data_IF_488031090352
#
_entry.id   IF_488031090352
#
_cell.length_a   1.000
_cell.length_b   1.000
_cell.length_c   1.000
_cell.angle_alpha   90.00
_cell.angle_beta   90.00
_cell.angle_gamma   90.00
#
_symmetry.space_group_name_H-M   'P 1'
#
loop_
_entity.id
_entity.type
_entity.pdbx_description
1 polymer ?
#
# COMPACT_ATOMS: atom_id res chain seq x y z
N UNK A 1 18.36 36.96 2.55
CA UNK A 1 17.26 36.51 3.10
C UNK A 1 17.99 37.01 5.08
N UNK A 2 17.28 37.26 5.60
CA UNK A 2 17.98 37.97 6.87
C UNK A 2 17.62 36.45 7.66
N UNK A 3 18.25 35.88 8.86
CA UNK A 3 17.86 35.34 9.99
C UNK A 3 16.54 35.60 9.98
N UNK A 4 15.63 36.34 10.13
CA UNK A 4 14.39 37.03 10.43
C UNK A 4 13.25 36.18 9.59
N UNK A 5 13.89 36.52 8.66
CA UNK A 5 12.93 35.97 7.42
C UNK A 5 12.27 34.46 7.11
N UNK A 6 13.49 33.76 7.47
CA UNK A 6 13.87 32.30 7.62
C UNK A 6 12.93 31.57 8.87
N UNK A 7 13.00 32.71 9.95
CA UNK A 7 12.70 31.93 11.64
C UNK A 7 10.69 32.33 11.11
N UNK A 8 10.49 33.02 10.58
CA UNK A 8 8.74 33.19 10.67
C UNK A 8 7.81 32.41 9.22
N UNK A 9 8.74 31.04 8.61
CA UNK A 9 8.14 30.21 8.23
C UNK A 9 8.66 28.50 7.95
N UNK A 10 8.80 28.35 9.45
CA UNK A 10 9.11 26.70 9.65
C UNK A 10 8.73 25.68 9.01
N UNK A 11 7.31 26.11 8.45
CA UNK A 11 6.54 25.21 7.80
C UNK A 11 7.23 24.97 5.86
N UNK A 12 7.57 26.24 5.43
CA UNK A 12 8.05 26.13 4.02
C UNK A 12 9.65 25.50 4.24
N UNK A 13 10.29 25.90 5.59
CA UNK A 13 11.43 25.20 5.85
C UNK A 13 11.56 23.65 5.52
N UNK A 14 10.32 23.02 6.23
CA UNK A 14 9.91 21.93 6.89
C UNK A 14 9.18 20.96 5.19
N UNK A 15 9.06 21.88 4.77
CA UNK A 15 8.24 21.31 3.37
C UNK A 15 9.29 21.25 2.23
N UNK A 16 10.29 22.19 2.11
CA UNK A 16 11.26 21.79 1.44
C UNK A 16 12.20 20.86 2.12
N UNK A 17 12.50 20.64 3.16
CA UNK A 17 13.49 19.06 3.85
C UNK A 17 13.02 18.17 3.28
N UNK A 18 11.36 18.43 3.49
CA UNK A 18 10.72 16.86 2.83
C UNK A 18 11.24 16.53 1.84
N UNK A 19 11.32 17.06 1.15
CA UNK A 19 12.02 16.26 -0.47
C UNK A 19 13.14 16.03 -0.60
N UNK A 20 13.86 16.26 0.42
CA UNK A 20 15.44 15.25 0.69
C UNK A 20 15.06 13.75 1.90
N UNK A 21 14.59 12.52 0.82
CA UNK A 21 14.34 11.29 1.16
C UNK A 21 15.07 10.88 2.49
N UNK A 22 14.99 10.13 3.31
CA UNK A 22 15.64 9.95 4.46
C UNK A 22 15.78 7.98 4.45
N UNK A 23 16.54 7.38 4.89
CA UNK A 23 16.91 6.15 5.36
C UNK A 23 15.80 6.52 6.90
N UNK A 24 15.75 5.45 7.18
CA UNK A 24 14.11 5.16 8.76
C UNK A 24 15.34 3.99 9.60
N UNK A 25 15.66 4.68 10.67
CA UNK A 25 16.69 3.75 11.45
C UNK A 25 15.98 3.61 12.88
N UNK A 26 16.37 3.21 13.81
CA UNK A 26 15.96 2.86 15.20
C UNK A 26 17.23 3.08 16.27
N UNK A 27 17.62 3.85 16.70
CA UNK A 27 18.24 4.06 17.65
C UNK A 27 18.66 3.44 19.47
N UNK A 28 19.07 2.29 19.46
CA UNK A 28 18.93 1.85 20.94
C UNK A 28 20.04 1.27 22.12
N UNK A 29 19.90 1.12 22.90
CA UNK A 29 20.95 0.83 23.81
C UNK A 29 20.05 0.16 25.29
N UNK A 30 21.12 -0.34 26.31
CA UNK A 30 20.26 -0.92 27.32
C UNK A 30 20.45 0.10 28.17
N UNK A 31 19.56 0.41 29.11
CA UNK A 31 18.48 1.55 30.22
C UNK A 31 19.47 0.88 31.54
N UNK A 32 18.94 1.38 32.30
CA UNK A 32 19.24 0.88 33.81
C UNK A 32 18.08 -0.48 34.10
N UNK A 33 19.21 -1.44 34.62
CA UNK A 33 18.54 -2.53 35.08
C UNK A 33 18.56 -3.27 33.91
N UNK A 34 18.99 -3.43 32.85
CA UNK A 34 18.75 -3.80 31.68
C UNK A 34 17.57 -3.65 30.47
N UNK A 35 17.34 -2.33 30.95
CA UNK A 35 15.97 -2.27 29.93
C UNK A 35 16.24 -1.53 28.61
N UNK A 36 15.41 -1.88 27.52
CA UNK A 36 15.85 -1.51 26.31
C UNK A 36 15.27 -0.24 26.19
N UNK A 37 16.50 0.51 25.47
CA UNK A 37 15.92 2.25 25.07
C UNK A 37 15.59 1.98 23.65
N UNK A 38 14.95 3.21 23.10
CA UNK A 38 14.60 3.22 21.48
C UNK A 38 14.27 4.30 21.29
N UNK A 39 15.00 4.94 19.93
CA UNK A 39 14.16 6.11 19.13
C UNK A 39 14.42 6.26 17.62
N UNK A 40 13.37 6.07 17.15
CA UNK A 40 13.49 6.89 15.74
C UNK A 40 13.85 8.15 15.55
N UNK A 41 15.29 8.13 14.60
CA UNK A 41 15.72 9.08 13.88
C UNK A 41 15.96 8.85 12.28
N UNK A 42 15.13 10.16 11.29
CA UNK A 42 15.25 10.02 10.32
C UNK A 42 16.72 10.66 9.74
N UNK A 43 17.55 10.96 10.62
CA UNK A 43 18.80 12.05 10.61
C UNK A 43 20.03 11.56 10.71
N UNK A 44 20.12 9.99 10.26
CA UNK A 44 21.33 9.41 10.49
C UNK A 44 22.06 9.48 9.00
N UNK A 45 23.03 9.59 9.61
CA UNK A 45 24.26 9.65 8.30
C UNK A 45 25.77 8.88 8.13
N UNK A 46 26.23 8.63 7.39
CA UNK A 46 27.79 8.18 6.95
C UNK A 46 28.48 9.47 7.48
N UNK A 47 29.52 9.32 8.44
CA UNK A 47 30.35 10.53 8.40
C UNK A 47 31.88 10.29 7.80
N UNK A 48 32.82 9.43 8.36
CA UNK A 48 34.03 9.21 8.25
C UNK A 48 33.90 7.44 7.80
N UNK A 49 35.15 7.30 7.30
CA UNK A 49 35.60 5.77 6.81
C UNK A 49 36.83 5.72 8.12
N UNK A 50 37.48 6.45 7.79
CA UNK A 50 38.67 5.69 8.92
C UNK A 50 39.39 7.67 9.29
N UNK A 51 38.84 7.46 11.01
CA UNK A 51 38.08 6.38 11.44
C UNK A 51 36.70 6.12 11.05
N UNK A 52 36.10 4.50 11.65
CA UNK A 52 34.74 4.47 11.09
C UNK A 52 33.72 5.66 11.58
N UNK A 53 33.59 6.27 11.36
CA UNK A 53 32.16 7.43 11.86
C UNK A 53 30.32 7.47 11.66
N UNK A 54 29.74 7.52 12.44
CA UNK A 54 28.38 7.61 12.16
C UNK A 54 27.64 9.14 12.88
N UNK A 55 26.41 9.46 12.01
CA UNK A 55 25.75 10.74 13.04
C UNK A 55 24.44 10.89 12.94
N UNK A 56 23.85 10.74 14.57
CA UNK A 56 22.39 11.19 14.01
C UNK A 56 22.27 12.48 14.84
N UNK A 57 21.13 12.92 14.88
CA UNK A 57 20.31 13.73 15.56
C UNK A 57 19.68 14.02 15.81
N UNK A 58 19.47 13.77 17.55
CA UNK A 58 17.96 13.89 18.04
C UNK A 58 18.01 15.31 18.42
N UNK A 59 16.52 15.37 18.57
CA UNK A 59 15.69 16.47 19.41
C UNK A 59 16.42 16.62 20.42
N UNK A 60 16.62 17.72 20.97
CA UNK A 60 17.41 17.85 22.88
C UNK A 60 15.73 18.09 23.85
N UNK A 61 14.75 17.91 23.50
CA UNK A 61 13.32 17.92 23.67
C UNK A 61 12.70 16.67 23.63
N UNK A 62 13.46 15.56 23.45
CA UNK A 62 13.09 13.97 22.94
C UNK A 62 13.34 13.14 24.47
N UNK A 63 12.16 12.85 24.81
CA UNK A 63 12.51 12.04 26.64
C UNK A 63 13.14 10.62 25.70
N UNK A 64 13.05 10.29 24.79
CA UNK A 64 14.08 9.11 24.62
C UNK A 64 15.26 9.52 24.55
N UNK A 65 15.56 10.45 23.92
CA UNK A 65 16.75 10.95 23.82
C UNK A 65 17.73 11.51 25.42
N UNK A 66 17.07 11.75 26.23
CA UNK A 66 17.49 12.15 27.27
C UNK A 66 17.78 11.39 28.17
N UNK A 67 17.19 9.78 27.62
CA UNK A 67 17.87 8.05 28.34
C UNK A 67 18.59 7.82 28.01
N UNK A 68 18.89 7.74 26.17
CA UNK A 68 19.95 7.53 25.27
C UNK A 68 21.41 8.19 25.63
N UNK A 69 21.27 9.19 25.73
CA UNK A 69 22.41 10.37 25.94
C UNK A 69 23.39 9.97 26.94
N UNK A 70 22.75 9.52 28.27
CA UNK A 70 23.54 8.75 29.30
C UNK A 70 24.09 8.00 29.02
N UNK A 71 23.68 6.93 28.06
CA UNK A 71 24.61 5.78 27.26
C UNK A 71 25.93 5.91 26.97
N UNK A 72 27.32 5.31 27.01
CA UNK A 72 28.37 5.64 26.12
C UNK A 72 28.10 4.51 24.97
N UNK A 73 27.58 3.61 23.97
CA UNK A 73 27.24 2.51 23.57
C UNK A 73 25.70 2.76 23.32
N UNK A 74 25.67 2.65 21.51
CA UNK A 74 24.48 2.50 21.40
C UNK A 74 24.39 1.71 19.70
N UNK A 75 23.10 1.18 19.23
CA UNK A 75 23.15 0.23 18.27
C UNK A 75 22.27 1.29 17.59
N UNK A 76 22.76 1.24 15.83
CA UNK A 76 21.90 2.39 14.79
C UNK A 76 21.14 0.58 14.23
N UNK A 77 19.76 0.83 13.78
CA UNK A 77 18.93 -0.62 13.33
C UNK A 77 18.14 0.05 12.21
N UNK A 78 19.08 -0.25 10.96
CA UNK A 78 18.50 0.28 9.78
C UNK A 78 16.77 -0.61 9.37
N UNK A 79 16.00 -0.09 9.42
CA UNK A 79 14.51 -0.77 9.35
C UNK A 79 14.16 -0.83 7.73
N UNK A 80 13.63 -1.98 7.35
CA UNK A 80 13.09 -2.84 6.68
C UNK A 80 11.47 -2.33 6.05
N UNK A 81 11.20 -2.33 4.68
CA UNK A 81 9.84 -1.48 4.10
C UNK A 81 8.70 -1.98 4.89
N UNK A 82 8.38 -3.41 5.57
CA UNK A 82 7.81 -3.95 6.08
C UNK A 82 7.72 -3.27 7.45
N UNK A 83 8.32 -2.61 8.00
CA UNK A 83 8.83 -2.24 9.53
C UNK A 83 7.73 -0.97 9.43
N UNK A 84 7.22 -0.52 8.79
CA UNK A 84 6.33 0.38 9.14
C UNK A 84 6.06 0.89 10.70
N UNK A 85 4.85 -0.43 10.88
CA UNK A 85 4.12 -0.61 12.25
C UNK A 85 5.18 -0.01 13.62
N UNK A 86 6.10 -1.07 13.31
CA UNK A 86 7.39 -1.19 14.31
C UNK A 86 8.09 0.67 14.43
N UNK A 87 8.03 1.37 13.65
CA UNK A 87 8.48 2.74 12.98
C UNK A 87 7.53 3.45 13.47
N UNK A 88 6.53 3.13 13.71
CA UNK A 88 5.03 4.09 14.73
C UNK A 88 5.49 3.31 15.97
N UNK A 89 5.28 2.46 16.38
CA UNK A 89 5.63 2.14 17.51
C UNK A 89 6.89 2.53 18.95
N UNK A 90 7.96 2.65 17.54
CA UNK A 90 9.11 3.48 19.06
C UNK A 90 8.60 4.95 18.38
N UNK A 91 8.38 5.46 17.32
CA UNK A 91 8.05 6.78 17.53
C UNK A 91 6.98 7.26 18.42
N UNK A 92 6.05 6.38 19.22
CA UNK A 92 4.93 6.93 19.67
C UNK A 92 5.58 7.28 21.60
N UNK A 93 4.55 8.26 22.17
CA UNK A 93 5.12 8.71 23.46
C UNK A 93 4.65 7.55 24.62
N UNK A 94 4.28 6.71 24.27
CA UNK A 94 4.22 5.64 25.08
C UNK A 94 4.87 4.73 26.37
N UNK A 95 4.49 4.15 26.99
CA UNK A 95 5.43 3.15 27.91
C UNK A 95 5.23 1.62 27.12
N UNK A 96 6.96 1.48 27.05
CA UNK A 96 7.04 0.13 26.59
C UNK A 96 7.17 -0.04 25.28
N UNK A 97 7.86 0.80 24.53
CA UNK A 97 8.07 0.60 23.06
C UNK A 97 8.96 -0.85 22.29
N UNK A 98 9.14 -1.44 23.43
CA UNK A 98 9.78 -3.08 23.27
C UNK A 98 8.55 -4.12 22.87
N UNK A 99 7.96 -3.53 23.57
CA UNK A 99 6.51 -4.98 23.87
C UNK A 99 6.03 -5.19 22.75
N UNK A 100 6.08 -7.07 22.76
CA UNK A 100 6.12 -7.71 21.20
C UNK A 100 7.08 -7.08 20.11
N UNK A 101 8.53 -7.36 20.59
CA UNK A 101 9.15 -6.52 19.32
C UNK A 101 10.61 -7.73 19.78
N UNK A 102 11.04 -8.61 19.02
CA UNK A 102 11.57 -9.38 19.13
C UNK A 102 13.13 -8.99 18.90
N UNK A 103 14.20 -8.92 19.40
CA UNK A 103 15.56 -8.26 19.42
C UNK A 103 16.94 -9.21 20.06
N UNK A 104 18.42 -9.25 19.55
CA UNK A 104 19.07 -9.69 20.46
C UNK A 104 20.30 -8.54 20.64
N UNK A 105 21.52 -8.81 21.13
CA UNK A 105 22.23 -8.63 21.21
C UNK A 105 23.36 -8.24 20.81
N UNK A 106 23.63 -6.85 20.53
CA UNK A 106 25.07 -7.15 19.47
C UNK A 106 26.21 -7.17 20.65
N UNK A 107 27.71 -7.64 19.26
CA UNK A 107 28.74 -7.77 20.18
C UNK A 107 28.96 -6.80 21.41
N UNK A 108 28.82 -5.73 21.18
CA UNK A 108 28.76 -4.49 22.17
C UNK A 108 27.89 -4.29 23.44
N UNK A 109 26.75 -5.44 23.21
CA UNK A 109 26.36 -5.24 23.96
C UNK A 109 24.34 -4.30 24.23
N UNK A 110 24.18 -3.60 22.58
CA UNK A 110 23.49 -3.02 22.31
C UNK A 110 21.94 -3.66 21.90
N UNK A 111 20.85 -3.51 21.88
CA UNK A 111 19.59 -4.00 21.34
C UNK A 111 19.81 -4.08 19.58
N UNK A 112 20.00 -5.33 18.79
CA UNK A 112 19.60 -5.35 17.32
C UNK A 112 18.32 -5.55 17.20
N UNK A 113 17.59 -5.06 16.50
CA UNK A 113 16.09 -5.80 15.98
C UNK A 113 15.91 -6.62 15.09
N UNK A 114 15.40 -7.48 15.17
CA UNK A 114 14.73 -8.52 14.66
C UNK A 114 13.99 -8.05 13.03
N UNK A 115 15.03 -8.16 11.91
CA UNK A 115 14.42 -7.82 10.53
C UNK A 115 14.93 -6.89 9.92
N UNK A 116 15.89 -5.61 11.04
CA UNK A 116 16.48 -4.92 10.22
C UNK A 116 17.53 -5.24 9.29
N UNK A 117 17.35 -4.57 8.04
CA UNK A 117 18.37 -4.72 7.05
C UNK A 117 19.75 -4.81 7.08
N UNK A 118 20.27 -3.44 8.25
CA UNK A 118 21.38 -3.96 8.70
C UNK A 118 21.49 -3.25 10.30
N UNK A 119 22.71 -3.54 10.70
CA UNK A 119 22.70 -2.44 12.37
C UNK A 119 24.75 -2.32 12.54
N UNK A 120 24.21 -1.27 12.86
CA UNK A 120 25.81 -0.55 13.71
C UNK A 120 25.65 -0.23 15.02
N UNK A 121 27.04 -0.88 15.70
CA UNK A 121 27.21 -1.34 17.11
C UNK A 121 28.06 0.30 17.62
N UNK A 122 27.76 0.64 18.27
CA UNK A 122 28.75 1.95 18.07
C UNK A 122 29.24 2.74 19.79
N UNK A 123 30.15 2.98 20.02
CA UNK A 123 30.63 3.58 21.04
C UNK A 123 30.63 5.60 21.01
N UNK A 124 29.93 6.26 21.69
CA UNK A 124 29.91 7.72 21.55
C UNK A 124 30.77 8.28 21.38
N UNK A 125 31.57 8.90 20.23
CA UNK A 125 32.70 9.77 20.27
C UNK A 125 32.70 11.26 20.55
N UNK A 126 31.26 11.60 20.09
CA UNK A 126 31.21 12.95 20.54
C UNK A 126 29.58 14.05 20.64
N UNK A 127 29.71 14.37 21.28
CA UNK A 127 27.69 15.22 21.44
C UNK A 127 28.18 16.83 20.80
N UNK A 128 27.92 16.86 19.97
CA UNK A 128 27.73 18.14 19.45
C UNK A 128 26.96 19.75 19.23
N UNK A 129 26.66 20.50 19.75
CA UNK A 129 25.64 21.28 19.48
C UNK A 129 25.18 22.00 18.18
N UNK A 130 23.75 21.27 18.10
CA UNK A 130 23.30 21.82 16.48
C UNK A 130 22.04 22.83 16.87
N UNK A 131 21.68 23.67 17.55
CA UNK A 131 20.66 24.54 17.59
C UNK A 131 19.85 23.97 18.49
N UNK A 132 18.29 23.72 17.92
CA UNK A 132 17.12 22.56 18.74
C UNK A 132 18.06 21.21 18.87
N UNK A 133 18.63 20.29 18.02
CA UNK A 133 19.12 19.45 18.02
C UNK A 133 20.68 19.23 18.51
N UNK A 134 20.85 17.74 19.16
CA UNK A 134 22.61 17.60 19.18
C UNK A 134 22.79 16.80 18.12
N UNK A 135 24.27 17.00 17.99
CA UNK A 135 24.73 15.84 16.59
C UNK A 135 25.98 15.31 17.47
N UNK A 136 25.18 13.25 17.26
CA UNK A 136 25.56 12.53 18.17
C UNK A 136 26.53 11.73 17.09
N UNK A 137 27.93 11.80 17.72
CA UNK A 137 28.67 10.97 16.63
C UNK A 137 29.12 9.96 17.32
N UNK A 138 29.18 8.71 16.53
CA UNK A 138 29.53 7.59 17.15
C UNK A 138 30.81 6.99 16.14
N UNK A 139 31.69 6.33 16.72
CA UNK A 139 32.27 5.11 16.42
C UNK A 139 31.60 3.84 16.49
N UNK A 140 31.97 3.51 15.07
CA UNK A 140 31.37 1.98 14.47
C UNK A 140 32.15 1.25 15.10
N UNK A 141 32.38 0.28 15.81
CA UNK A 141 32.72 -1.32 17.01
C UNK A 141 32.56 -2.24 15.90
N UNK A 142 31.33 -2.64 15.83
CA UNK A 142 30.96 -3.84 15.30
C UNK A 142 29.54 -3.24 14.04
N UNK A 143 28.98 -4.39 12.79
CA UNK A 143 28.17 -3.95 11.89
C UNK A 143 28.12 -5.11 10.90
N UNK A 144 26.94 -5.30 10.80
CA UNK A 144 26.61 -6.06 10.18
C UNK A 144 25.19 -6.03 9.46
N UNK A 145 24.76 -7.03 8.13
CA UNK A 145 23.94 -6.93 6.72
C UNK A 145 23.56 -8.43 7.56
N UNK A 146 22.51 -8.85 8.03
CA UNK A 146 21.82 -9.89 8.53
C UNK A 146 21.33 -10.35 6.79
N UNK A 147 21.39 -11.81 6.71
CA UNK A 147 21.21 -12.30 5.15
C UNK A 147 20.05 -11.72 4.36
N UNK A 148 20.10 -12.57 3.24
CA UNK A 148 19.05 -12.22 2.15
C UNK A 148 18.05 -12.31 2.25
N UNK A 149 17.25 -12.40 3.96
CA UNK A 149 15.56 -12.33 4.05
C UNK A 149 15.13 -10.78 4.77
N UNK A 150 16.16 -9.62 4.04
CA UNK A 150 15.76 -8.48 4.88
C UNK A 150 15.21 -7.51 3.69
N UNK A 151 13.78 -7.07 3.52
CA UNK A 151 13.68 -6.67 2.06
C UNK A 151 14.23 -5.31 1.65
N UNK A 152 13.48 -4.25 1.25
CA UNK A 152 13.94 -3.25 1.02
C UNK A 152 13.75 -2.25 1.97
N UNK A 153 14.70 -1.19 1.80
CA UNK A 153 15.07 -0.31 3.68
C UNK A 153 13.79 0.60 3.39
N UNK A 154 12.92 0.74 4.68
CA UNK A 154 12.34 1.91 4.96
C UNK A 154 12.88 3.06 4.58
N UNK A 155 11.81 4.09 3.47
CA UNK A 155 12.28 5.71 3.38
C UNK A 155 11.14 6.36 4.27
N UNK A 156 11.52 7.54 4.30
CA UNK A 156 10.61 8.45 4.75
C UNK A 156 11.23 10.02 3.87
N UNK A 157 9.63 10.63 3.14
CA UNK A 157 9.60 11.11 2.12
C UNK A 157 8.47 11.82 2.05
N UNK A 158 8.54 13.32 2.06
CA UNK A 158 7.12 14.54 1.77
C UNK A 158 6.10 13.70 3.46
N UNK A 159 6.62 13.59 4.49
CA UNK A 159 6.00 13.11 5.35
C UNK A 159 5.38 11.95 5.33
N UNK A 160 5.42 10.93 4.34
CA UNK A 160 5.23 9.68 4.48
C UNK A 160 6.57 8.31 4.22
N UNK A 161 6.01 7.16 4.53
CA UNK A 161 6.87 6.01 4.43
C UNK A 161 6.91 5.29 3.07
N UNK A 162 7.92 4.65 2.70
CA UNK A 162 7.81 3.89 1.49
C UNK A 162 9.02 3.36 1.21
N UNK A 163 9.27 2.74 0.73
CA UNK A 163 10.89 1.65 0.08
C UNK A 163 11.32 2.46 -0.77
N UNK A 164 12.31 1.55 -1.25
CA UNK A 164 13.55 1.79 -2.34
C UNK A 164 13.60 1.10 -3.32
N UNK A 165 12.96 0.94 -4.35
CA UNK A 165 12.64 0.73 -5.70
C UNK A 165 13.96 1.13 -6.89
N UNK A 166 15.24 -0.12 -7.19
CA UNK A 166 15.55 0.29 -8.08
C UNK A 166 15.12 0.59 -9.61
N UNK A 167 15.83 0.96 -10.07
CA UNK A 167 15.40 1.51 -11.74
C UNK A 167 15.98 0.71 -12.58
N UNK A 168 14.71 -0.34 -13.15
CA UNK A 168 15.27 -1.26 -13.72
C UNK A 168 15.69 -1.09 -15.27
N UNK A 169 16.89 -1.98 -15.70
CA UNK A 169 17.18 -2.22 -16.69
C UNK A 169 16.28 -3.19 -17.78
N UNK A 170 15.78 -4.48 -16.84
CA UNK A 170 14.52 -5.38 -17.33
C UNK A 170 13.31 -5.44 -16.37
N UNK A 171 12.48 -4.80 -16.78
CA UNK A 171 10.98 -4.82 -15.70
C UNK A 171 10.75 -5.83 -14.87
N UNK A 172 11.20 -5.55 -13.14
CA UNK A 172 10.88 -6.42 -12.49
C UNK A 172 9.76 -7.67 -12.65
N UNK A 173 10.25 -8.95 -12.07
CA UNK A 173 8.95 -10.13 -12.09
C UNK A 173 7.83 -9.70 -11.37
N UNK A 174 7.95 -8.82 -10.31
CA UNK A 174 7.01 -8.35 -9.60
C UNK A 174 5.56 -7.33 -10.31
N UNK A 175 6.14 -6.76 -12.05
CA UNK A 175 5.14 -6.75 -12.62
C UNK A 175 5.07 -7.68 -14.05
N UNK A 176 4.78 -8.71 -14.01
CA UNK A 176 4.79 -9.83 -14.95
C UNK A 176 3.49 -9.63 -15.28
N UNK A 177 3.08 -9.22 -16.34
CA UNK A 177 1.67 -9.42 -17.17
C UNK A 177 1.38 -10.58 -17.76
N UNK A 178 2.52 -11.29 -18.30
CA UNK A 178 2.71 -12.76 -19.15
C UNK A 178 1.41 -13.30 -19.11
N UNK A 179 1.47 -13.72 -17.36
CA UNK A 179 0.32 -14.25 -16.74
C UNK A 179 -1.44 -13.89 -17.22
N UNK A 180 -1.45 -13.01 -16.42
CA UNK A 180 -2.43 -12.14 -17.15
C UNK A 180 -2.75 -12.20 -18.58
N UNK A 181 -2.17 -12.01 -19.40
CA UNK A 181 -2.13 -11.59 -20.63
C UNK A 181 -2.20 -13.15 -21.46
N UNK A 182 -1.75 -13.87 -21.59
CA UNK A 182 -2.50 -15.44 -21.65
C UNK A 182 -3.54 -15.81 -20.98
N UNK A 183 -3.77 -15.40 -19.83
CA UNK A 183 -5.35 -15.81 -19.40
C UNK A 183 -6.38 -14.97 -20.48
N UNK A 184 -5.93 -13.53 -20.33
CA UNK A 184 -7.04 -12.84 -21.03
C UNK A 184 -6.77 -13.21 -22.44
N UNK A 185 -6.04 -13.55 -23.13
CA UNK A 185 -6.24 -14.24 -24.53
C UNK A 185 -7.02 -15.35 -24.65
N UNK A 186 -7.16 -16.33 -23.80
CA UNK A 186 -8.47 -17.38 -23.75
C UNK A 186 -9.46 -16.86 -23.05
N UNK A 187 -9.37 -15.84 -22.41
CA UNK A 187 -10.84 -14.82 -21.93
C UNK A 187 -11.37 -14.36 -23.70
N UNK A 188 -10.58 -14.08 -24.75
CA UNK A 188 -10.58 -12.65 -25.70
C UNK A 188 -11.85 -13.36 -26.68
N UNK A 189 -12.26 -14.30 -26.99
CA UNK A 189 -13.72 -14.93 -27.98
C UNK A 189 -14.60 -14.71 -27.05
N UNK A 190 -14.75 -15.76 -25.85
CA UNK A 190 -16.11 -15.11 -24.80
C UNK A 190 -16.30 -13.87 -24.13
N UNK A 191 -15.55 -13.28 -24.13
CA UNK A 191 -15.40 -11.59 -23.77
C UNK A 191 -16.28 -10.97 -25.24
N UNK A 192 -15.61 -11.13 -26.36
CA UNK A 192 -16.16 -10.52 -27.57
C UNK A 192 -18.02 -10.93 -27.77
N UNK A 193 -18.06 -11.86 -27.71
CA UNK A 193 -19.32 -13.28 -27.38
C UNK A 193 -20.61 -12.00 -26.34
N UNK A 194 -19.83 -12.12 -25.16
CA UNK A 194 -20.31 -11.42 -24.15
C UNK A 194 -20.88 -9.90 -24.45
N UNK A 195 -19.93 -9.35 -25.10
CA UNK A 195 -20.27 -7.83 -25.30
C UNK A 195 -21.08 -7.51 -26.45
N UNK A 196 -21.11 -8.35 -27.24
CA UNK A 196 -21.91 -8.30 -28.34
C UNK A 196 -23.36 -8.77 -28.16
N UNK A 197 -23.51 -10.01 -27.11
CA UNK A 197 -25.29 -10.15 -26.63
C UNK A 197 -25.52 -9.19 -25.56
N UNK A 198 -24.20 -8.19 -24.85
CA UNK A 198 -24.83 -7.58 -24.13
C UNK A 198 -25.14 -6.20 -24.49
N UNK A 199 -24.35 -6.00 -25.54
CA UNK A 199 -24.53 -4.72 -26.30
C UNK A 199 -23.51 -3.81 -25.68
N UNK A 200 -22.81 -3.28 -24.68
CA UNK A 200 -21.59 -2.83 -24.08
C UNK A 200 -20.42 -3.31 -23.90
N UNK A 201 -19.14 -3.08 -23.24
CA UNK A 201 -18.28 -3.77 -23.45
C UNK A 201 -17.76 -4.18 -22.45
N UNK A 202 -17.02 -5.48 -22.58
CA UNK A 202 -16.56 -6.25 -21.69
C UNK A 202 -15.14 -5.86 -21.53
N UNK A 203 -14.30 -5.74 -20.07
CA UNK A 203 -12.74 -5.61 -19.94
C UNK A 203 -12.39 -6.89 -19.15
N UNK A 204 -11.40 -7.23 -19.13
CA UNK A 204 -10.45 -8.18 -18.24
C UNK A 204 -9.92 -7.15 -17.55
N UNK A 205 -10.07 -7.63 -16.10
CA UNK A 205 -8.84 -7.20 -15.26
C UNK A 205 -8.10 -8.20 -14.59
N UNK A 206 -6.66 -7.72 -13.61
CA UNK A 206 -6.04 -8.69 -13.43
C UNK A 206 -5.32 -7.99 -12.19
N UNK A 207 -4.99 -8.77 -11.18
CA UNK A 207 -3.94 -8.47 -9.72
C UNK A 207 -2.89 -8.41 -10.30
N UNK A 208 -2.15 -7.34 -10.49
CA UNK A 208 -0.58 -7.53 -10.26
C UNK A 208 -0.08 -6.20 -9.49
N UNK A 209 0.98 -7.09 -8.54
CA UNK A 209 1.15 -6.26 -7.09
C UNK A 209 0.26 -6.16 -6.22
N UNK A 210 0.06 -5.15 -5.92
CA UNK A 210 -1.23 -3.93 -5.14
C UNK A 210 -1.94 -3.57 -6.44
N UNK A 211 -1.95 -3.77 -7.26
CA UNK A 211 -2.70 -3.09 -8.07
C UNK A 211 -3.62 -4.07 -9.14
N UNK A 212 -4.86 -3.61 -9.59
CA UNK A 212 -5.81 -4.09 -10.31
C UNK A 212 -5.38 -3.08 -12.15
N UNK A 213 -5.07 -4.21 -12.70
CA UNK A 213 -4.75 -3.25 -14.14
C UNK A 213 -5.65 -4.46 -15.18
N UNK A 214 -6.26 -3.22 -15.96
CA UNK A 214 -7.25 -3.39 -17.13
C UNK A 214 -6.17 -4.24 -18.07
N UNK A 215 -6.34 -5.41 -18.38
CA UNK A 215 -4.91 -6.11 -19.56
C UNK A 215 -6.08 -6.50 -20.67
N UNK A 216 -7.00 -6.13 -21.21
CA UNK A 216 -7.67 -6.34 -22.52
C UNK A 216 -9.21 -6.09 -22.51
N UNK A 217 -9.65 -5.63 -23.53
CA UNK A 217 -11.26 -5.36 -23.49
C UNK A 217 -11.94 -5.93 -24.98
N UNK A 218 -12.93 -5.94 -25.15
CA UNK A 218 -13.78 -6.50 -25.58
C UNK A 218 -15.15 -5.50 -26.14
N UNK A 219 -15.74 -5.33 -27.16
CA UNK A 219 -16.78 -4.69 -27.68
C UNK A 219 -16.35 -3.13 -27.56
N UNK A 220 -16.41 -2.32 -28.51
CA UNK A 220 -15.98 -0.98 -28.57
C UNK A 220 -16.43 0.05 -29.77
N UNK A 221 -17.42 0.53 -29.49
CA UNK A 221 -17.17 2.53 -30.45
C UNK A 221 -18.07 3.03 -29.93
N UNK A 222 -18.21 3.16 -28.12
CA UNK A 222 -18.94 4.28 -27.87
C UNK A 222 -18.40 5.35 -26.86
N UNK A 223 -17.27 6.38 -27.53
CA UNK A 223 -17.08 7.27 -26.73
C UNK A 223 -15.96 7.38 -25.69
N UNK A 224 -15.71 5.64 -25.02
CA UNK A 224 -14.60 5.28 -24.03
C UNK A 224 -13.28 5.25 -24.22
N UNK A 225 -12.28 5.97 -24.58
CA UNK A 225 -10.74 5.54 -24.64
C UNK A 225 -10.34 4.25 -23.84
N UNK A 226 -9.81 3.29 -24.45
CA UNK A 226 -9.60 1.88 -24.64
C UNK A 226 -9.08 1.95 -23.20
N UNK A 227 -9.61 1.25 -22.15
CA UNK A 227 -8.72 1.39 -20.69
C UNK A 227 -7.39 0.49 -20.40
N UNK A 228 -7.21 -0.28 -21.46
CA UNK A 228 -5.92 -0.68 -21.28
C UNK A 228 -4.53 -0.59 -20.62
N UNK A 229 -4.36 -1.25 -19.86
CA UNK A 229 -3.05 -0.55 -19.30
C UNK A 229 -3.04 0.36 -18.09
N UNK A 230 -4.80 0.60 -18.05
CA UNK A 230 -5.12 1.46 -16.97
C UNK A 230 -4.80 0.28 -15.36
N UNK A 231 -4.16 1.38 -14.61
CA UNK A 231 -4.10 0.44 -12.87
C UNK A 231 -4.63 1.47 -11.76
N UNK A 232 -5.69 0.86 -11.09
CA UNK A 232 -6.03 1.07 -9.59
C UNK A 232 -5.49 0.14 -8.65
N UNK A 233 -5.40 0.68 -7.20
CA UNK A 233 -5.09 0.68 -6.51
C UNK A 233 -6.16 -0.82 -5.76
N UNK A 234 -5.67 -1.73 -5.21
CA UNK A 234 -6.47 -2.59 -4.48
C UNK A 234 -6.93 -2.22 -3.32
N UNK A 235 -7.74 -1.61 -2.80
CA UNK A 235 -8.55 -0.93 -2.40
C UNK A 235 -10.25 -0.33 -2.21
N UNK A 236 -10.53 -0.67 -1.20
CA UNK A 236 -11.76 -0.54 -1.03
C UNK A 236 -12.43 1.13 -2.02
N UNK A 237 -13.30 0.94 -2.58
CA UNK A 237 -14.45 -0.44 -2.98
C UNK A 237 -13.93 -1.44 -3.84
N UNK A 238 -12.79 -1.21 -4.88
CA UNK A 238 -12.21 -1.55 -5.59
C UNK A 238 -11.43 -3.79 -5.37
N UNK A 239 -11.43 -4.09 -6.25
CA UNK A 239 -10.63 -5.65 -6.53
C UNK A 239 -10.93 -6.44 -5.34
N UNK A 240 -12.47 -6.22 -4.90
CA UNK A 240 -12.97 -6.86 -3.67
C UNK A 240 -12.67 -8.73 -3.79
N UNK A 241 -12.95 -9.03 -5.40
CA UNK A 241 -12.91 -9.94 -6.11
C UNK A 241 -11.72 -10.97 -6.01
N UNK A 242 -10.37 -10.25 -6.32
CA UNK A 242 -9.27 -10.71 -6.18
C UNK A 242 -8.86 -11.08 -4.31
N UNK A 243 -9.32 -10.96 -3.53
CA UNK A 243 -8.97 -11.06 -2.25
C UNK A 243 -9.61 -12.49 -1.89
N UNK A 244 -8.36 -12.92 -0.78
CA UNK A 244 -9.06 -14.19 0.06
C UNK A 244 -10.23 -14.11 0.49
N UNK A 245 -11.64 -14.64 0.57
CA UNK A 245 -12.49 -14.66 1.45
C UNK A 245 -13.08 -15.21 2.16
N UNK A 246 -11.73 -16.49 2.18
CA UNK A 246 -12.28 -17.59 3.59
C UNK A 246 -12.55 -16.72 4.47
N UNK A 247 -11.96 -15.76 5.48
CA UNK A 247 -11.98 -15.27 6.34
C UNK A 247 -12.30 -13.57 5.72
N UNK A 248 -13.65 -12.85 6.35
CA UNK A 248 -13.53 -11.87 5.63
C UNK A 248 -13.08 -10.32 6.69
N UNK A 249 -13.20 -10.97 8.14
CA UNK A 249 -12.18 -9.77 8.91
C UNK A 249 -10.72 -9.92 8.90
N UNK A 250 -10.39 -10.74 8.18
CA UNK A 250 -9.05 -10.99 7.90
C UNK A 250 -8.64 -9.59 6.26
N UNK A 251 -9.40 -10.24 5.46
CA UNK A 251 -9.26 -10.02 4.15
C UNK A 251 -9.87 -8.25 4.13
N UNK A 252 -11.00 -7.87 4.88
CA UNK A 252 -10.55 -6.29 5.29
C UNK A 252 -9.85 -5.45 5.59
N UNK A 253 -9.47 -6.44 6.47
CA UNK A 253 -8.21 -5.90 7.53
C UNK A 253 -6.69 -5.45 6.33
N UNK A 254 -6.52 -6.49 5.35
CA UNK A 254 -5.66 -6.17 4.47
C UNK A 254 -5.89 -5.57 3.19
N UNK A 255 -7.14 -5.74 2.71
CA UNK A 255 -7.98 -4.39 1.99
C UNK A 255 -7.52 -2.98 2.51
N UNK A 256 -7.83 -2.69 3.71
CA UNK A 256 -8.12 -1.59 4.34
C UNK A 256 -6.76 -0.97 4.62
N UNK A 257 -5.73 -2.11 4.62
CA UNK A 257 -4.08 -1.49 4.55
C UNK A 257 -3.54 -1.49 3.35
N UNK A 258 -3.76 -1.21 2.09
CA UNK A 258 -3.73 -0.29 0.62
C UNK A 258 -4.28 0.99 0.94
N UNK A 259 -4.95 1.26 1.68
CA UNK A 259 -5.42 2.50 2.14
C UNK A 259 -4.24 3.76 2.82
N UNK A 260 -3.44 2.98 3.33
CA UNK A 260 -2.10 3.66 3.99
C UNK A 260 -2.34 4.47 5.03
N UNK A 261 -3.60 4.46 5.12
CA UNK A 261 -4.00 5.46 6.29
C UNK A 261 -5.09 4.73 7.77
N UNK A 262 -5.39 5.07 8.20
CA UNK A 262 -6.07 4.35 9.57
C UNK A 262 -7.34 4.36 9.73
N UNK A 263 -8.12 3.38 8.90
CA UNK A 263 -9.72 3.09 8.57
C UNK A 263 -10.18 3.03 10.17
N UNK A 264 -11.18 3.67 10.36
CA UNK A 264 -12.24 3.75 11.60
C UNK A 264 -12.80 2.40 11.74
N UNK A 265 -13.29 1.89 12.67
CA UNK A 265 -13.43 0.60 13.03
C UNK A 265 -15.19 0.54 12.44
N UNK A 266 -15.94 1.40 12.53
CA UNK A 266 -16.80 1.44 11.20
C UNK A 266 -16.86 1.12 10.03
N UNK A 267 -16.21 1.78 9.74
CA UNK A 267 -16.17 1.75 7.97
C UNK A 267 -15.32 0.78 7.81
N UNK A 268 -14.48 -0.23 8.67
CA UNK A 268 -13.81 -1.79 8.22
C UNK A 268 -15.43 -2.72 8.39
N UNK A 269 -15.91 -2.39 9.36
CA UNK A 269 -17.08 -3.27 9.46
C UNK A 269 -18.10 -2.94 8.24
N UNK A 270 -18.33 -1.81 7.47
CA UNK A 270 -18.94 -1.71 6.78
C UNK A 270 -17.49 -2.59 5.60
N UNK A 271 -16.87 -2.45 5.08
CA UNK A 271 -16.14 -3.41 4.43
C UNK A 271 -16.12 -4.50 4.37
N UNK A 272 -16.02 -5.59 5.75
CA UNK A 272 -16.67 -6.30 5.86
C UNK A 272 -17.91 -6.65 5.65
N UNK A 273 -18.73 -6.44 5.48
CA UNK A 273 -20.09 -6.67 5.12
C UNK A 273 -20.26 -6.84 3.56
N UNK A 274 -19.47 -5.61 2.96
CA UNK A 274 -19.26 -6.04 1.38
C UNK A 274 -18.66 -7.01 0.70
N UNK A 275 -17.32 -7.64 1.41
CA UNK A 275 -16.94 -8.64 1.39
C UNK A 275 -17.62 -10.36 1.25
N UNK A 276 -18.42 -10.20 2.51
CA UNK A 276 -19.41 -11.01 2.95
C UNK A 276 -20.36 -11.52 1.84
N UNK A 277 -21.09 -9.81 1.20
CA UNK A 277 -21.78 -10.02 0.32
C UNK A 277 -21.07 -10.68 -1.27
N UNK A 278 -20.09 -10.16 -1.36
CA UNK A 278 -19.33 -10.71 -2.22
C UNK A 278 -19.30 -12.09 -2.58
N UNK A 279 -18.62 -12.57 -1.34
CA UNK A 279 -18.23 -14.02 -0.73
C UNK A 279 -19.67 -15.13 -1.11
N UNK A 280 -20.54 -14.52 -0.92
CA UNK A 280 -21.98 -15.21 -0.80
C UNK A 280 -21.90 -15.72 -2.26
N UNK A 281 -22.33 -14.38 -2.82
CA UNK A 281 -23.25 -14.25 -4.08
C UNK A 281 -21.52 -14.72 -5.36
N UNK A 282 -20.46 -15.01 -5.15
CA UNK A 282 -19.62 -14.97 -5.68
C UNK A 282 -19.35 -14.04 -7.47
N UNK A 283 -19.97 -12.69 -7.29
CA UNK A 283 -19.69 -12.05 -8.51
C UNK A 283 -20.28 -10.26 -7.37
N UNK A 284 -19.34 -9.33 -8.33
CA UNK A 284 -19.41 -8.41 -7.48
C UNK A 284 -20.00 -6.84 -8.96
N UNK A 285 -20.91 -5.71 -7.91
CA UNK A 285 -22.05 -4.91 -8.43
C UNK A 285 -21.28 -3.82 -7.63
N UNK A 286 -21.38 -2.80 -8.57
CA UNK A 286 -21.41 -0.99 -8.30
C UNK A 286 -22.42 -0.13 -8.94
N UNK A 287 -23.03 0.58 -8.41
CA UNK A 287 -23.87 1.60 -8.72
C UNK A 287 -23.18 2.59 -9.06
N UNK A 288 -24.04 3.69 -10.21
CA UNK A 288 -22.82 4.84 -10.27
C UNK A 288 -23.03 5.76 -9.30
N UNK A 289 -22.30 6.45 -8.66
CA UNK A 289 -21.94 7.17 -8.29
C UNK A 289 -21.78 8.91 -8.62
N UNK A 290 -21.93 10.06 -8.06
CA UNK A 290 -21.40 11.50 -8.53
C UNK A 290 -19.81 11.75 -8.86
N UNK A 291 -19.12 10.85 -7.51
CA UNK A 291 -17.85 11.06 -7.10
C UNK A 291 -17.26 10.40 -8.53
N UNK A 292 -17.78 9.16 -9.07
CA UNK A 292 -17.50 8.05 -10.07
C UNK A 292 -15.97 8.52 -11.01
N UNK A 293 -16.41 9.93 -11.47
CA UNK A 293 -15.57 10.71 -12.56
C UNK A 293 -14.30 11.35 -12.06
N UNK A 294 -14.48 12.01 -10.66
CA UNK A 294 -13.65 12.64 -10.39
C UNK A 294 -12.58 11.70 -9.55
N UNK A 295 -12.92 10.67 -9.32
CA UNK A 295 -12.17 9.23 -8.66
C UNK A 295 -10.66 8.81 -9.39
N UNK A 296 -11.82 8.67 -10.88
CA UNK A 296 -11.52 7.89 -12.20
C UNK A 296 -10.37 9.10 -12.84
N UNK A 297 -10.32 10.40 -12.57
CA UNK A 297 -9.19 11.47 -13.14
C UNK A 297 -8.30 11.40 -12.66
N UNK A 298 -8.93 11.53 -10.59
CA UNK A 298 -7.37 11.33 -9.94
C UNK A 298 -6.74 10.32 -10.36
N UNK A 299 -7.37 9.30 -9.87
CA UNK A 299 -6.16 7.46 -10.45
C UNK A 299 -5.64 7.81 -11.48
N UNK A 300 -6.07 8.49 -12.79
CA UNK A 300 -5.48 8.60 -13.88
C UNK A 300 -4.13 10.01 -14.02
N UNK A 301 -4.43 10.50 -13.10
CA UNK A 301 -3.14 11.46 -12.96
C UNK A 301 -1.93 10.94 -12.22
N UNK A 302 -2.37 9.98 -11.17
CA UNK A 302 -1.73 9.03 -10.01
C UNK A 302 -1.19 8.39 -10.97
N UNK A 303 -1.95 7.32 -11.90
CA UNK A 303 -0.70 6.45 -13.12
C UNK A 303 0.08 6.88 -13.38
N UNK A 304 -0.09 8.66 -13.61
CA UNK A 304 0.79 9.17 -15.05
C UNK A 304 1.94 9.57 -14.30
N UNK A 305 1.80 10.13 -12.83
CA UNK A 305 3.04 10.67 -12.10
C UNK A 305 3.30 10.24 -10.84
N UNK A 306 4.33 10.67 -10.22
CA UNK A 306 4.57 9.84 -9.01
C UNK A 306 4.22 10.41 -7.84
N UNK A 307 3.67 9.26 -7.05
CA UNK A 307 2.47 9.46 -6.10
C UNK A 307 3.03 10.32 -4.57
N UNK A 308 2.31 11.19 -4.48
CA UNK A 308 2.77 11.96 -2.87
C UNK A 308 1.82 11.52 -2.10
N UNK A 309 1.91 11.53 -0.76
CA UNK A 309 0.91 11.64 -0.02
C UNK A 309 -0.20 12.38 0.44
N UNK A 310 -0.03 13.45 0.33
CA UNK A 310 -1.04 14.32 -0.47
C UNK A 310 -2.08 13.82 -1.66
N UNK A 311 -1.75 13.17 -2.39
CA UNK A 311 -2.35 12.64 -3.35
C UNK A 311 -3.28 11.61 -2.85
N UNK A 312 -2.83 10.81 -2.44
CA UNK A 312 -3.02 9.13 -1.63
C UNK A 312 -4.35 9.78 -0.30
N UNK A 313 -3.95 10.56 0.29
CA UNK A 313 -5.29 11.81 1.39
C UNK A 313 -6.39 11.81 0.20
N UNK A 314 -6.45 12.42 -0.88
CA UNK A 314 -7.37 13.29 -1.45
C UNK A 314 -8.50 11.88 -2.04
N UNK A 315 -7.15 10.66 -2.58
CA UNK A 315 -8.07 9.57 -3.31
C UNK A 315 -8.60 8.75 -2.33
N UNK A 316 -8.24 8.69 -1.18
CA UNK A 316 -8.76 8.04 0.11
C UNK A 316 -10.22 8.58 0.21
N UNK A 317 -10.06 10.03 0.20
CA UNK A 317 -11.74 10.03 0.50
C UNK A 317 -12.52 10.54 -0.35
N UNK A 318 -12.45 10.50 -1.85
CA UNK A 318 -12.93 10.14 -2.65
C UNK A 318 -13.52 8.86 -2.74
N UNK A 319 -12.52 7.65 -2.26
CA UNK A 319 -12.51 6.57 -2.14
C UNK A 319 -14.29 6.06 -1.68
N UNK A 320 -13.79 6.71 -0.23
CA UNK A 320 -14.68 6.53 0.93
C UNK A 320 -16.17 6.97 0.51
N UNK A 321 -16.21 7.65 -0.11
CA UNK A 321 -17.64 8.60 -0.81
C UNK A 321 -18.43 7.32 -1.75
N UNK A 322 -17.74 6.27 -2.36
CA UNK A 322 -18.17 5.30 -3.30
C UNK A 322 -18.80 4.27 -2.56
N UNK A 323 -18.16 3.82 -1.53
CA UNK A 323 -18.19 2.73 -0.92
C UNK A 323 -20.15 2.42 -0.60
N UNK A 324 -20.93 3.21 -0.14
CA UNK A 324 -22.35 3.27 -0.20
C UNK A 324 -23.00 2.53 -1.38
N UNK A 325 -22.18 3.09 -2.59
CA UNK A 325 -22.75 2.60 -3.71
C UNK A 325 -21.88 0.97 -4.73
N UNK A 326 -21.68 0.22 -3.80
CA UNK A 326 -20.87 -0.84 -3.56
C UNK A 326 -21.74 -1.74 -3.09
N UNK A 327 -21.43 -3.20 -3.45
CA UNK A 327 -22.14 -4.36 -3.31
C UNK A 327 -23.12 -4.05 -2.66
N UNK A 328 -24.36 -3.47 -3.11
CA UNK A 328 -26.08 -3.48 -2.50
C UNK A 328 -26.15 -5.00 -2.27
N UNK A 329 -27.29 -4.70 -1.44
CA UNK A 329 -28.53 -6.00 -1.05
C UNK A 329 -28.82 -6.53 -2.46
N UNK A 330 -29.54 -7.39 -2.50
CA UNK A 330 -30.70 -7.76 -3.24
C UNK A 330 -30.84 -7.12 -4.80
N UNK A 331 -31.46 -6.68 -5.84
CA UNK A 331 -31.84 -5.69 -6.36
C UNK A 331 -33.31 -5.94 -6.54
N UNK A 332 -34.44 -5.26 -6.49
CA UNK A 332 -35.59 -5.24 -6.84
C UNK A 332 -35.93 -5.42 -8.19
N UNK A 333 -36.25 -6.61 -8.90
CA UNK A 333 -36.62 -7.04 -9.92
C UNK A 333 -37.15 -5.58 -10.89
N UNK A 334 -38.28 -5.15 -10.35
CA UNK A 334 -39.09 -4.31 -10.38
C UNK A 334 -38.25 -2.50 -10.18
N UNK A 335 -37.57 -2.41 -9.31
CA UNK A 335 -36.64 -0.93 -9.30
C UNK A 335 -35.79 -0.51 -10.72
N UNK A 336 -35.60 0.27 -10.65
CA UNK A 336 -34.66 1.06 -11.73
C UNK A 336 -33.25 1.53 -10.96
N UNK A 337 -32.20 1.09 -11.84
CA UNK A 337 -30.88 1.36 -10.72
C UNK A 337 -30.11 2.07 -12.13
N UNK A 338 -29.08 2.97 -12.15
CA UNK A 338 -28.11 3.25 -12.75
C UNK A 338 -26.55 2.38 -12.60
N UNK A 339 -26.69 1.41 -13.01
CA UNK A 339 -25.51 0.36 -12.83
C UNK A 339 -24.06 1.14 -13.55
N UNK A 340 -22.79 1.06 -12.32
CA UNK A 340 -21.77 1.31 -12.72
C UNK A 340 -20.81 0.31 -13.57
N UNK A 341 -21.25 -1.19 -12.83
CA UNK A 341 -20.60 -2.17 -12.78
C UNK A 341 -20.65 -3.27 -12.82
N UNK A 342 -20.81 -4.22 -13.74
CA UNK A 342 -21.40 -5.60 -12.94
C UNK A 342 -19.86 -6.69 -13.22
N UNK A 343 -19.05 -7.60 -12.29
CA UNK A 343 -17.85 -8.05 -12.07
C UNK A 343 -18.26 -9.55 -12.17
N UNK A 344 -17.45 -9.93 -12.25
CA UNK A 344 -17.44 -11.89 -12.28
C UNK A 344 -15.83 -12.25 -12.14
N UNK A 345 -15.81 -13.39 -11.11
CA UNK A 345 -14.04 -13.56 -11.43
C UNK A 345 -13.43 -15.12 -12.30
N UNK A 346 -12.54 -14.99 -13.05
CA UNK A 346 -12.16 -16.03 -13.73
C UNK A 346 -11.24 -16.94 -12.80
N UNK A 347 -11.40 -18.25 -12.35
CA UNK A 347 -10.85 -19.02 -11.77
C UNK A 347 -9.90 -20.18 -12.15
N UNK A 348 -8.41 -20.05 -11.91
CA UNK A 348 -7.58 -21.50 -12.31
C UNK A 348 -7.42 -21.88 -10.44
N UNK A 349 -7.33 -23.01 -10.36
CA UNK A 349 -6.95 -23.80 -9.00
C UNK A 349 -7.70 -23.02 -7.76
N UNK A 350 -8.97 -22.58 -7.67
CA UNK A 350 -9.24 -22.00 -6.89
C UNK A 350 -9.26 -20.70 -6.46
N UNK A 351 -8.47 -19.88 -7.49
CA UNK A 351 -8.18 -18.45 -7.28
C UNK A 351 -8.20 -17.92 -8.23
N UNK A 352 -8.64 -16.43 -7.83
CA UNK A 352 -9.09 -15.48 -8.85
C UNK A 352 -7.66 -15.19 -9.65
N UNK A 353 -7.80 -15.40 -11.18
CA UNK A 353 -6.60 -14.81 -11.82
C UNK A 353 -6.59 -13.98 -12.75
N UNK A 354 -8.07 -13.58 -13.19
CA UNK A 354 -9.21 -12.45 -14.08
C UNK A 354 -9.89 -12.14 -13.30
N UNK A 355 -10.74 -11.12 -13.67
CA UNK A 355 -12.15 -10.63 -13.31
C UNK A 355 -12.57 -9.70 -14.90
N UNK A 356 -13.78 -10.24 -15.03
CA UNK A 356 -14.64 -9.77 -16.08
C UNK A 356 -15.29 -9.15 -15.61
N UNK A 357 -15.33 -7.71 -16.65
CA UNK A 357 -16.20 -6.82 -15.77
C UNK A 357 -16.81 -5.87 -17.17
N UNK A 358 -18.52 -5.52 -16.79
CA UNK A 358 -18.92 -5.11 -18.11
C UNK A 358 -19.14 -3.32 -17.07
N UNK A 359 -18.85 -2.48 -18.08
CA UNK A 359 -19.05 -0.76 -17.84
C UNK A 359 -20.03 -0.64 -19.19
N UNK A 360 -20.54 0.72 -19.08
CA UNK A 360 -21.18 1.17 -20.36
C UNK A 360 -22.52 0.95 -20.46
N UNK A 361 -23.52 0.64 -19.09
CA UNK A 361 -24.48 0.22 -19.35
C UNK A 361 -25.63 1.44 -19.19
N UNK A 362 -26.77 1.17 -19.76
CA UNK A 362 -27.57 2.14 -19.85
C UNK A 362 -27.96 2.81 -18.57
N UNK A 363 -28.03 3.70 -18.31
CA UNK A 363 -29.08 4.25 -17.17
C UNK A 363 -30.79 4.07 -16.78
N UNK A 364 -31.08 3.93 -16.02
CA UNK A 364 -32.66 3.85 -15.68
C UNK A 364 -32.64 2.09 -16.01
N UNK A 365 -32.35 0.95 -15.72
CA UNK A 365 -32.09 -0.25 -15.82
C UNK A 365 -32.95 -1.00 -14.87
N UNK A 366 -33.87 -1.67 -15.36
CA UNK A 366 -34.50 -2.94 -14.38
C UNK A 366 -33.31 -3.75 -13.60
N UNK A 367 -33.71 -4.34 -12.19
CA UNK A 367 -33.16 -5.33 -11.29
C UNK A 367 -33.63 -6.07 -12.76
N UNK A 368 -34.36 -7.19 -12.74
CA UNK A 368 -34.15 -7.82 -13.76
C UNK A 368 -33.66 -7.98 -15.27
N UNK A 369 -33.32 -6.74 -15.48
CA UNK A 369 -32.49 -6.43 -16.77
C UNK A 369 -30.92 -6.46 -15.99
N UNK A 370 -30.78 -6.09 -14.87
CA UNK A 370 -28.84 -6.41 -14.29
C UNK A 370 -28.75 -7.73 -14.14
N UNK A 371 -29.96 -8.55 -13.57
CA UNK A 371 -29.99 -9.88 -13.38
C UNK A 371 -29.19 -11.06 -14.35
N UNK A 372 -30.53 -10.62 -15.85
CA UNK A 372 -29.71 -11.48 -16.84
C UNK A 372 -28.66 -11.07 -17.25
N UNK A 373 -28.02 -9.54 -17.09
CA UNK A 373 -26.96 -9.74 -17.27
C UNK A 373 -25.63 -9.90 -16.48
N UNK A 374 -26.23 -10.03 -15.49
CA UNK A 374 -24.98 -11.12 -14.65
C UNK A 374 -24.77 -12.00 -14.17
N UNK A 375 -25.97 -12.93 -14.75
CA UNK A 375 -26.26 -14.66 -15.17
C UNK A 375 -25.26 -15.11 -16.45
N UNK A 376 -25.54 -13.72 -17.46
CA UNK A 376 -24.51 -14.07 -18.73
C UNK A 376 -23.07 -13.96 -18.85
N UNK A 377 -22.54 -13.04 -17.61
CA UNK A 377 -20.89 -12.59 -16.60
C UNK A 377 -20.63 -13.31 -16.34
N UNK A 378 -21.44 -13.96 -15.29
CA UNK A 378 -20.87 -15.36 -14.56
C UNK A 378 -20.51 -16.40 -15.31
N UNK A 379 -22.11 -16.72 -16.13
CA UNK A 379 -21.52 -18.17 -16.95
C UNK A 379 -20.43 -17.56 -17.84
N UNK A 380 -20.03 -16.57 -18.76
CA UNK A 380 -19.19 -16.37 -19.35
C UNK A 380 -17.71 -16.80 -18.30
N UNK A 381 -18.02 -15.82 -17.03
CA UNK A 381 -16.22 -16.16 -16.34
C UNK A 381 -16.30 -17.76 -16.12
N UNK A 382 -17.20 -18.63 -15.63
CA UNK A 382 -17.19 -19.95 -15.57
C UNK A 382 -16.48 -20.75 -16.89
N UNK A 383 -16.92 -20.61 -17.93
CA UNK A 383 -16.85 -21.26 -19.26
C UNK A 383 -15.17 -20.58 -19.27
N UNK A 384 -14.63 -19.29 -19.15
CA UNK A 384 -13.32 -19.29 -19.27
C UNK A 384 -12.70 -19.80 -18.31
N UNK A 385 -12.84 -20.22 -16.88
CA UNK A 385 -12.58 -21.21 -16.17
C UNK A 385 -12.31 -22.41 -16.14
N UNK A 386 -13.00 -22.90 -16.97
CA UNK A 386 -13.07 -24.46 -17.40
C UNK A 386 -12.30 -24.30 -18.44
N UNK A 387 -12.22 -23.30 -19.42
CA UNK A 387 -11.15 -23.60 -20.65
C UNK A 387 -9.65 -23.40 -19.78
N UNK A 388 -9.43 -22.95 -19.03
CA UNK A 388 -8.29 -22.56 -18.30
C UNK A 388 -7.64 -23.74 -17.56
N UNK A 389 -8.95 -24.68 -17.13
CA UNK A 389 -8.31 -25.96 -16.48
C UNK A 389 -7.66 -26.99 -17.07
N UNK A 390 -8.26 -27.05 -18.30
CA UNK A 390 -8.17 -27.99 -19.60
C UNK A 390 -6.65 -27.30 -20.36
N UNK A 391 -5.87 -26.25 -19.78
CA UNK A 391 -4.68 -25.91 -20.56
C UNK A 391 -3.44 -26.08 -19.47
N UNK A 392 -3.63 -26.88 -19.10
CA UNK A 392 -2.41 -27.89 -17.74
C UNK A 392 -1.74 -26.44 -16.83
#
# INVERSE_FOLDING_TARGET
>A
MSDTELAGDGRRFREVLAHFPTGVVVVTALGADDIPLGMVVGSFTSVSLDPPLVAYLPAKSSSSYAALRERPRFCVNVLASDQEQLCRQFASRGADKFAGVSWDLSPGGSPVLDGAVAWLDCSVESVLDGGDHDIVLGRVEHLDVPGAGAGDPLLFFQGGYGGFRPRSLVAPWSADLRLPLQVADVARGPMDELAREVGFPCYAQALVDDEVVVVAGAGGDHGMRTHIGRRMPLVPPYGSLFLDLADTDVAATQWAHHLRSAVAPEVRAGHREMLDRVRERGWSLGLRAPQHDDVWEEVARFSETRATPDAERRIGALLDGLTPYYEPADLDPAASYDVRMLAAPVRRDGRTVLVLVLYGMPAGVSGAQVDAWRERLVATADAVSARLAELG
#
